data_IF_090346846239
#
_entry.id   IF_090346846239
#
_cell.length_a   1.000
_cell.length_b   1.000
_cell.length_c   1.000
_cell.angle_alpha   90.00
_cell.angle_beta   90.00
_cell.angle_gamma   90.00
#
_symmetry.space_group_name_H-M   'P 1'
#
loop_
_entity.id
_entity.type
_entity.pdbx_description
1 polymer ?
#
# COMPACT_ATOMS: atom_id res chain seq x y z
N UNK A 1 -13.65 30.52 -35.86
CA UNK A 1 -12.07 30.64 -35.21
C UNK A 1 -13.05 31.18 -33.50
N UNK A 2 -13.17 30.72 -32.35
CA UNK A 2 -12.12 29.43 -31.60
C UNK A 2 -13.32 28.68 -30.93
N UNK A 3 -13.18 27.30 -30.92
CA UNK A 3 -12.14 26.28 -30.48
C UNK A 3 -12.32 25.93 -28.87
N UNK A 4 -13.59 25.69 -28.35
CA UNK A 4 -13.76 25.56 -27.15
C UNK A 4 -13.05 24.11 -27.16
N UNK A 5 -12.04 23.87 -26.27
CA UNK A 5 -11.25 22.65 -26.03
C UNK A 5 -11.92 22.09 -25.13
N UNK A 6 -12.90 21.41 -25.18
CA UNK A 6 -13.43 20.61 -24.12
C UNK A 6 -11.98 19.42 -23.40
N UNK A 7 -11.26 19.96 -22.36
CA UNK A 7 -10.37 18.99 -21.42
C UNK A 7 -10.85 18.05 -20.92
N UNK A 8 -10.90 16.86 -21.93
CA UNK A 8 -11.23 15.71 -21.51
C UNK A 8 -10.14 15.25 -20.49
N UNK A 9 -10.09 15.76 -19.08
CA UNK A 9 -9.32 15.03 -17.94
C UNK A 9 -10.27 13.95 -18.18
N UNK A 10 -9.98 12.38 -18.48
CA UNK A 10 -10.38 11.58 -17.86
C UNK A 10 -9.75 11.20 -16.82
N UNK A 11 -10.90 11.44 -15.81
CA UNK A 11 -11.12 10.50 -14.58
C UNK A 11 -10.68 9.53 -14.64
N UNK A 12 -9.22 8.97 -14.85
CA UNK A 12 -9.00 7.87 -14.14
C UNK A 12 -9.33 7.43 -13.05
N UNK A 13 -10.04 7.03 -12.23
CA UNK A 13 -10.55 5.59 -11.54
C UNK A 13 -9.03 5.84 -10.59
N UNK A 14 -8.94 6.37 -9.35
CA UNK A 14 -7.75 6.25 -8.88
C UNK A 14 -7.74 5.06 -7.94
N UNK A 15 -6.62 4.02 -7.99
CA UNK A 15 -6.62 3.46 -7.16
C UNK A 15 -6.88 3.16 -5.85
N UNK A 16 -7.89 2.65 -5.02
CA UNK A 16 -7.19 2.81 -3.60
C UNK A 16 -6.99 2.26 -2.64
N UNK A 17 -5.98 3.04 -1.82
CA UNK A 17 -4.69 1.98 -1.39
C UNK A 17 -5.00 2.29 0.15
N UNK A 18 -5.24 1.13 1.00
CA UNK A 18 -5.31 0.95 2.26
C UNK A 18 -3.95 0.78 2.97
N UNK A 19 -3.70 1.39 4.41
CA UNK A 19 -2.55 0.69 4.50
C UNK A 19 -3.76 -0.08 6.42
N UNK A 20 -2.90 -1.51 6.90
CA UNK A 20 -2.96 -1.68 7.82
C UNK A 20 -1.64 -2.14 8.54
N UNK A 21 -1.19 -2.28 9.91
CA UNK A 21 -0.43 -2.03 10.72
C UNK A 21 -0.30 -3.64 11.64
N UNK A 22 0.53 -4.03 11.86
CA UNK A 22 1.00 -5.79 12.68
C UNK A 22 2.77 -5.23 13.63
N UNK A 23 2.89 -6.15 14.26
CA UNK A 23 4.23 -5.87 14.60
C UNK A 23 5.10 -5.01 15.50
N UNK A 24 4.38 -4.65 15.94
CA UNK A 24 4.37 -3.61 17.12
C UNK A 24 5.46 -4.15 18.42
N UNK A 25 5.01 -5.41 18.64
CA UNK A 25 5.52 -6.77 19.49
C UNK A 25 6.96 -6.66 19.97
N UNK A 26 7.66 -7.00 18.72
CA UNK A 26 9.12 -6.50 18.20
C UNK A 26 9.40 -6.82 16.84
N UNK A 27 9.55 -5.21 16.40
CA UNK A 27 9.57 -4.69 15.36
C UNK A 27 11.32 -5.00 14.98
N UNK A 28 11.54 -5.28 13.69
CA UNK A 28 12.84 -5.47 13.06
C UNK A 28 12.98 -4.62 12.15
N UNK A 29 12.00 -3.49 11.77
CA UNK A 29 11.88 -2.59 10.41
C UNK A 29 11.27 -1.14 11.31
N UNK A 30 11.63 -0.29 10.93
CA UNK A 30 11.30 1.29 11.00
C UNK A 30 9.21 1.20 10.28
N UNK A 31 8.77 0.87 10.65
CA UNK A 31 7.51 0.56 10.11
C UNK A 31 6.99 2.11 9.64
N UNK A 32 7.03 3.09 10.13
CA UNK A 32 6.67 4.75 9.88
C UNK A 32 7.52 4.97 8.82
N UNK A 33 8.39 5.13 8.94
CA UNK A 33 9.40 5.22 7.86
C UNK A 33 9.05 4.84 6.66
N UNK A 34 9.54 3.50 6.54
CA UNK A 34 8.94 2.90 5.46
C UNK A 34 7.48 3.49 4.73
N UNK A 35 6.32 3.48 5.56
CA UNK A 35 5.01 3.87 5.28
C UNK A 35 5.08 5.65 4.82
N UNK A 36 5.80 6.29 5.51
CA UNK A 36 6.18 7.50 4.59
C UNK A 36 7.05 7.75 3.39
N UNK A 37 7.96 6.59 3.01
CA UNK A 37 8.92 6.56 2.01
C UNK A 37 7.69 5.91 0.84
N UNK A 38 7.07 5.19 1.04
CA UNK A 38 6.09 4.54 0.42
C UNK A 38 5.15 5.58 -0.08
N UNK A 39 4.22 6.53 0.88
CA UNK A 39 3.24 7.52 0.32
C UNK A 39 4.19 8.61 -0.60
N UNK A 40 5.32 8.86 -0.15
CA UNK A 40 6.03 10.12 -1.09
C UNK A 40 6.13 9.71 -2.39
N UNK A 41 6.42 8.51 -2.75
CA UNK A 41 6.60 7.82 -4.20
C UNK A 41 5.67 7.54 -4.97
N UNK A 42 4.46 7.62 -4.20
CA UNK A 42 3.14 7.18 -4.71
C UNK A 42 2.93 7.64 -5.90
N UNK A 43 2.52 7.40 -7.29
CA UNK A 43 2.07 7.88 -8.45
C UNK A 43 0.68 8.68 -8.53
N UNK A 44 0.11 9.57 -9.25
CA UNK A 44 -1.12 10.51 -8.90
C UNK A 44 -2.12 9.31 -9.48
N UNK A 45 -2.08 7.89 -9.57
CA UNK A 45 -2.85 6.90 -10.42
C UNK A 45 -3.55 6.19 -8.63
N UNK A 46 -2.96 6.90 -7.80
CA UNK A 46 -3.31 5.97 -6.57
C UNK A 46 -4.01 7.19 -5.50
N UNK A 47 -4.76 6.55 -4.97
CA UNK A 47 -5.64 7.54 -3.67
C UNK A 47 -5.36 6.65 -2.57
N UNK A 48 -4.84 7.14 -0.93
CA UNK A 48 -4.78 6.52 -0.22
C UNK A 48 -5.81 6.63 1.05
N UNK A 49 -6.54 5.48 1.52
CA UNK A 49 -8.25 5.38 1.89
C UNK A 49 -7.55 6.53 3.12
N UNK A 50 -8.60 7.19 3.37
CA UNK A 50 -9.05 7.95 5.10
C UNK A 50 -9.98 6.74 5.35
N UNK A 51 -9.95 7.00 6.98
CA UNK A 51 -10.62 6.45 8.29
C UNK A 51 -11.98 6.59 7.85
N UNK A 52 -12.32 7.41 6.97
CA UNK A 52 -13.76 7.78 6.72
C UNK A 52 -14.54 6.52 5.92
N UNK A 53 -14.61 5.59 5.08
CA UNK A 53 -14.85 5.23 4.18
C UNK A 53 -15.32 3.33 4.40
N UNK A 54 -16.87 2.59 4.25
CA UNK A 54 -16.88 1.48 3.89
C UNK A 54 -16.03 1.06 2.50
N UNK A 55 -15.78 1.73 1.62
CA UNK A 55 -14.85 1.27 0.29
C UNK A 55 -14.25 0.48 0.79
N UNK A 56 -14.64 -1.23 0.36
CA UNK A 56 -13.12 -2.21 -0.08
C UNK A 56 -12.29 -1.34 -0.85
N UNK A 57 -10.82 -1.49 -0.49
CA UNK A 57 -9.94 -0.75 -1.20
C UNK A 57 -9.38 -1.94 -2.54
N UNK A 58 -9.05 -1.09 -3.51
CA UNK A 58 -8.53 -1.66 -4.61
C UNK A 58 -6.93 -2.53 -3.92
N UNK A 59 -6.03 -2.04 -3.30
CA UNK A 59 -4.81 -2.55 -2.68
C UNK A 59 -4.75 -2.41 -1.41
N UNK A 60 -4.19 -3.21 -0.30
CA UNK A 60 -4.14 -2.92 1.10
C UNK A 60 -2.62 -3.51 1.10
N UNK A 61 -2.24 -3.01 1.85
CA UNK A 61 -0.49 -2.82 2.33
C UNK A 61 -0.57 -3.48 3.72
N UNK A 62 -0.41 -4.49 4.40
CA UNK A 62 -0.36 -5.09 5.40
C UNK A 62 1.09 -4.40 6.05
N UNK A 63 1.23 -3.89 6.83
CA UNK A 63 3.21 -3.34 7.44
C UNK A 63 2.65 -4.12 8.64
N UNK A 64 3.93 -5.21 8.70
CA UNK A 64 3.92 -6.32 10.05
C UNK A 64 5.66 -5.83 10.12
N UNK A 65 5.99 -5.12 11.29
CA UNK A 65 7.24 -4.67 11.96
C UNK A 65 8.20 -6.19 12.12
N UNK A 66 7.58 -7.37 12.26
CA UNK A 66 7.70 -8.71 12.78
C UNK A 66 7.85 -9.53 11.24
N UNK A 67 8.46 -10.86 11.48
CA UNK A 67 7.86 -11.91 10.88
C UNK A 67 6.88 -12.92 10.65
N UNK A 68 6.53 -12.36 11.96
CA UNK A 68 4.96 -13.63 12.43
C UNK A 68 3.84 -13.02 11.49
N UNK A 69 3.50 -11.85 11.26
CA UNK A 69 2.49 -10.86 10.43
C UNK A 69 1.43 -11.42 10.77
N UNK A 70 1.36 -11.86 12.36
CA UNK A 70 -0.28 -12.23 13.43
C UNK A 70 -1.53 -11.35 13.16
N UNK A 71 -1.55 -10.34 12.10
CA UNK A 71 -2.39 -9.53 11.85
C UNK A 71 -3.16 -10.01 10.64
N UNK A 72 -2.18 -10.96 9.18
CA UNK A 72 -2.60 -11.76 8.40
C UNK A 72 -3.73 -12.65 8.91
N UNK A 73 -4.60 -12.53 8.49
CA UNK A 73 -6.19 -13.45 9.20
C UNK A 73 -6.85 -13.06 7.98
N UNK A 74 -7.70 -14.00 7.92
CA UNK A 74 -8.93 -14.06 7.40
C UNK A 74 -9.83 -12.67 7.27
N UNK A 75 -10.14 -12.22 8.01
CA UNK A 75 -10.76 -10.77 8.24
C UNK A 75 -10.48 -10.07 7.72
N UNK A 76 -9.13 -9.92 7.65
CA UNK A 76 -8.64 -8.95 6.93
C UNK A 76 -8.42 -8.76 5.42
N UNK A 77 -8.68 -9.89 4.76
CA UNK A 77 -8.89 -10.82 3.08
C UNK A 77 -9.88 -9.42 2.64
N UNK A 78 -10.94 -9.24 3.36
CA UNK A 78 -12.08 -8.78 2.40
C UNK A 78 -12.37 -7.11 2.41
N UNK A 79 -11.42 -6.92 3.22
CA UNK A 79 -10.71 -5.13 3.26
C UNK A 79 -10.34 -4.79 2.06
N UNK A 80 -9.64 -5.81 1.04
CA UNK A 80 -8.84 -5.34 0.12
C UNK A 80 -8.68 -6.34 -1.05
N UNK A 81 -9.08 -6.07 -2.34
CA UNK A 81 -9.53 -7.22 -3.55
C UNK A 81 -7.73 -7.90 -3.80
N UNK A 82 -6.68 -7.22 -3.62
CA UNK A 82 -5.56 -7.47 -3.67
C UNK A 82 -4.58 -6.72 -2.04
N UNK A 83 -4.01 -8.01 -1.76
CA UNK A 83 -2.65 -7.34 -0.58
C UNK A 83 -1.18 -7.61 -0.98
N UNK A 84 -0.85 -6.31 -0.75
CA UNK A 84 1.01 -6.59 -0.43
C UNK A 84 0.97 -6.76 1.39
N UNK A 85 1.69 -7.68 1.39
CA UNK A 85 2.45 -8.38 2.71
C UNK A 85 3.58 -7.96 3.19
N UNK A 86 3.86 -7.18 3.96
CA UNK A 86 5.36 -6.58 4.43
C UNK A 86 5.27 -7.37 5.71
N UNK A 87 6.31 -8.12 5.92
CA UNK A 87 6.55 -9.04 7.56
C UNK A 87 8.51 -8.82 7.83
N UNK A 88 8.26 -8.13 8.45
CA UNK A 88 9.71 -7.65 8.89
C UNK A 88 10.56 -7.17 7.48
N UNK A 89 11.59 -8.19 7.24
CA UNK A 89 12.50 -7.86 6.56
C UNK A 89 12.33 -8.34 4.98
N UNK A 90 10.74 -8.59 4.48
CA UNK A 90 10.32 -9.53 2.98
C UNK A 90 9.24 -8.82 2.98
N UNK A 91 8.93 -9.03 1.61
CA UNK A 91 7.73 -8.05 1.01
C UNK A 91 6.93 -9.66 0.38
N UNK A 92 5.53 -10.15 0.59
CA UNK A 92 4.99 -10.98 0.12
C UNK A 92 5.59 -12.66 0.16
N UNK A 93 6.69 -12.44 1.21
CA UNK A 93 7.44 -13.66 1.18
C UNK A 93 8.50 -14.30 0.70
N UNK A 94 9.04 -12.72 0.22
CA UNK A 94 10.33 -12.86 -0.22
C UNK A 94 11.83 -11.85 0.27
N UNK A 95 12.94 -12.14 0.93
CA UNK A 95 13.38 -11.03 1.20
C UNK A 95 14.03 -10.10 0.94
N UNK A 96 14.05 -9.09 1.76
CA UNK A 96 14.64 -8.23 1.15
C UNK A 96 15.13 -6.77 2.42
N UNK A 97 16.42 -6.98 1.80
CA UNK A 97 17.14 -5.46 3.02
C UNK A 97 16.12 -4.15 3.64
N UNK A 98 15.48 -3.53 4.77
CA UNK A 98 14.76 -2.92 4.86
C UNK A 98 15.09 -1.75 3.96
N UNK A 99 16.23 -0.55 3.99
CA UNK A 99 16.08 -0.21 2.38
C UNK A 99 15.21 -0.42 1.29
N UNK A 100 15.18 -1.56 0.89
CA UNK A 100 14.48 -1.79 -0.74
C UNK A 100 13.47 -2.22 -0.40
N UNK A 101 12.57 -2.07 0.73
CA UNK A 101 11.16 -2.63 0.95
C UNK A 101 9.97 -1.56 0.27
N UNK A 102 10.58 -0.47 0.57
CA UNK A 102 9.62 0.62 -0.21
C UNK A 102 9.41 0.26 -1.92
N UNK A 103 10.75 0.07 -2.40
CA UNK A 103 11.03 0.22 -3.53
C UNK A 103 10.31 -1.17 -3.99
N UNK A 104 10.39 -2.14 -3.45
CA UNK A 104 9.43 -3.64 -3.99
C UNK A 104 7.96 -3.77 -4.10
N UNK A 105 7.25 -2.74 -2.67
CA UNK A 105 6.39 -2.23 -2.95
C UNK A 105 5.71 -1.33 -4.12
N UNK A 106 6.50 -0.25 -4.28
CA UNK A 106 6.51 0.00 -5.57
C UNK A 106 6.19 -0.31 -6.29
N UNK A 107 6.89 -1.01 -6.73
CA UNK A 107 6.87 -2.10 -7.78
C UNK A 107 5.96 -3.01 -8.28
N UNK A 108 5.77 -3.72 -7.28
CA UNK A 108 4.13 -4.02 -6.87
C UNK A 108 2.55 -3.94 -7.35
N UNK A 109 3.26 -2.37 -6.54
CA UNK A 109 1.85 -1.74 -7.22
C UNK A 109 1.21 -0.99 -8.58
N UNK A 110 2.48 -1.08 -9.57
CA UNK A 110 2.26 -1.05 -11.07
C UNK A 110 2.19 -2.19 -11.87
N UNK A 111 1.83 -3.52 -11.30
CA UNK A 111 1.71 -5.01 -12.06
C UNK A 111 0.46 -5.05 -11.58
#
# INVERSE_FOLDING_TARGET
MTGLALMNCKISERKLIGFKYCGGCNPVINRAQLVQDIQRRLSAEFTLATDQSPTQWDIGILVCGCLSACADKPDFRNLARRWIIIAGNSVDYGDAPEKDLAEIVLNKLKL
#
